data_IF_405800081535
#
_entry.id   IF_405800081535
#
_cell.length_a   1.000
_cell.length_b   1.000
_cell.length_c   1.000
_cell.angle_alpha   90.00
_cell.angle_beta   90.00
_cell.angle_gamma   90.00
#
_symmetry.space_group_name_H-M   'P 1'
#
loop_
_entity.id
_entity.type
_entity.pdbx_description
1 polymer ?
#
# COMPACT_ATOMS: atom_id res chain seq x y z
N UNK A 1 -39.90 -36.83 55.35
CA UNK A 1 -41.55 -36.52 54.69
C UNK A 1 -41.48 -35.37 54.73
N UNK A 2 -40.75 -34.24 53.17
CA UNK A 2 -41.36 -34.35 51.99
C UNK A 2 -42.95 -33.73 52.62
N UNK A 3 -42.86 -32.43 51.52
CA UNK A 3 -42.47 -32.19 50.11
C UNK A 3 -42.72 -30.66 49.65
N UNK A 4 -41.99 -29.95 49.13
CA UNK A 4 -42.82 -29.54 47.60
C UNK A 4 -43.10 -28.33 47.53
N UNK A 5 -42.74 -27.29 46.92
CA UNK A 5 -42.91 -26.51 45.71
C UNK A 5 -43.43 -25.09 45.36
N UNK A 6 -43.37 -24.46 44.70
CA UNK A 6 -42.69 -23.95 43.32
C UNK A 6 -41.97 -22.98 43.60
N UNK A 7 -41.03 -22.67 42.76
CA UNK A 7 -40.40 -21.20 42.42
C UNK A 7 -40.00 -22.02 40.72
N UNK A 8 -40.48 -21.36 39.99
CA UNK A 8 -40.56 -21.50 38.47
C UNK A 8 -40.11 -20.40 37.59
N UNK A 9 -38.76 -20.19 37.49
CA UNK A 9 -37.81 -19.30 36.50
C UNK A 9 -37.78 -20.07 35.05
N UNK A 10 -38.89 -19.33 34.73
CA UNK A 10 -38.75 -19.32 33.10
C UNK A 10 -37.97 -19.08 32.18
N UNK A 11 -36.46 -19.72 31.75
CA UNK A 11 -35.66 -19.75 31.23
C UNK A 11 -36.61 -19.16 29.88
N UNK A 12 -35.92 -18.00 29.20
CA UNK A 12 -35.91 -17.20 28.33
C UNK A 12 -34.93 -17.78 27.33
N UNK A 13 -34.85 -18.82 26.10
CA UNK A 13 -34.05 -19.20 25.55
C UNK A 13 -34.14 -17.50 25.04
N UNK A 14 -32.11 -17.23 25.05
CA UNK A 14 -31.91 -16.06 24.02
C UNK A 14 -30.62 -17.32 22.81
N UNK A 15 -31.53 -18.06 22.52
CA UNK A 15 -31.18 -18.57 20.99
C UNK A 15 -31.27 -17.46 20.23
N UNK A 16 -30.10 -17.08 18.86
CA UNK A 16 -30.29 -16.13 17.76
C UNK A 16 -30.12 -14.64 18.21
N UNK A 17 -29.09 -14.46 18.10
CA UNK A 17 -28.53 -13.39 17.51
C UNK A 17 -26.89 -12.84 18.01
N UNK A 18 -26.19 -14.17 18.12
CA UNK A 18 -24.50 -14.39 18.24
C UNK A 18 -23.75 -14.72 17.05
N UNK A 19 -24.93 -15.39 15.76
CA UNK A 19 -24.72 -16.02 14.58
C UNK A 19 -24.32 -14.77 13.70
N UNK A 20 -24.70 -13.69 13.60
CA UNK A 20 -25.44 -12.22 12.64
C UNK A 20 -24.35 -11.59 12.36
N UNK A 21 -23.33 -11.04 13.38
CA UNK A 21 -22.23 -10.27 13.06
C UNK A 21 -20.97 -10.45 12.94
N UNK A 22 -20.31 -11.55 12.73
CA UNK A 22 -18.96 -12.37 12.10
C UNK A 22 -19.50 -12.48 10.55
N UNK A 23 -20.23 -12.29 9.78
CA UNK A 23 -20.40 -12.27 8.24
C UNK A 23 -19.76 -11.13 7.95
N UNK A 24 -20.65 -9.82 8.61
CA UNK A 24 -20.28 -8.26 7.94
C UNK A 24 -18.76 -7.83 7.43
N UNK A 25 -17.85 -8.72 8.66
CA UNK A 25 -16.41 -8.48 8.85
C UNK A 25 -15.48 -8.92 7.68
N UNK A 26 -15.49 -10.20 7.15
CA UNK A 26 -15.18 -10.76 6.15
C UNK A 26 -15.34 -10.33 4.75
N UNK A 27 -16.66 -10.26 4.67
CA UNK A 27 -16.59 -9.36 3.89
C UNK A 27 -16.04 -8.51 2.76
N UNK A 28 -15.77 -7.57 3.70
CA UNK A 28 -14.94 -5.98 3.81
C UNK A 28 -13.40 -5.58 3.01
N UNK A 29 -13.13 -6.72 3.83
CA UNK A 29 -11.54 -7.05 3.08
C UNK A 29 -10.89 -7.37 1.74
N UNK A 30 -11.93 -7.89 1.09
CA UNK A 30 -11.85 -8.49 -0.28
C UNK A 30 -12.69 -7.45 -1.55
N UNK A 31 -13.65 -6.65 -0.63
CA UNK A 31 -14.50 -6.02 -1.42
C UNK A 31 -13.95 -4.63 -1.53
N UNK A 32 -13.49 -4.28 -0.59
CA UNK A 32 -12.28 -3.02 -0.25
C UNK A 32 -11.35 -3.00 -1.01
N UNK A 33 -10.02 -4.30 -1.11
CA UNK A 33 -9.16 -4.35 -2.10
C UNK A 33 -9.23 -4.33 -3.49
N UNK A 34 -10.56 -5.22 -3.68
CA UNK A 34 -11.27 -4.71 -5.26
C UNK A 34 -11.77 -3.38 -5.11
N UNK A 35 -12.17 -3.06 -4.66
CA UNK A 35 -12.68 -1.59 -4.98
C UNK A 35 -11.20 -0.45 -4.95
N UNK A 36 -10.21 -0.66 -4.22
CA UNK A 36 -8.56 0.27 -4.35
C UNK A 36 -8.32 -0.03 -5.51
N UNK A 37 -8.27 -1.61 -6.08
CA UNK A 37 -7.50 -1.96 -7.64
C UNK A 37 -8.56 -1.42 -8.77
N UNK A 38 -9.69 -1.20 -8.51
CA UNK A 38 -10.80 -0.74 -9.78
C UNK A 38 -10.49 0.70 -9.66
N UNK A 39 -10.52 1.46 -8.20
CA UNK A 39 -10.11 2.28 -8.44
C UNK A 39 -8.43 3.64 -9.31
N UNK A 40 -7.45 2.66 -8.64
CA UNK A 40 -6.40 2.37 -9.33
C UNK A 40 -6.44 2.09 -11.05
N UNK A 41 -7.36 0.84 -11.62
CA UNK A 41 -7.60 0.94 -13.13
C UNK A 41 -8.46 2.22 -13.44
N UNK A 42 -9.39 2.99 -12.70
CA UNK A 42 -10.24 3.80 -13.11
C UNK A 42 -9.52 4.88 -13.43
N UNK A 43 -8.71 5.29 -12.34
CA UNK A 43 -7.90 6.48 -11.92
C UNK A 43 -6.29 6.20 -13.73
N UNK A 44 -5.67 5.41 -13.87
CA UNK A 44 -4.97 5.16 -14.44
C UNK A 44 -5.00 4.53 -15.37
N UNK A 45 -5.89 3.45 -15.62
CA UNK A 45 -6.17 2.83 -16.79
C UNK A 45 -7.05 3.49 -18.29
N UNK A 46 -7.66 4.12 -17.84
CA UNK A 46 -7.87 5.25 -19.03
C UNK A 46 -7.18 5.57 -20.02
N UNK A 47 -6.15 5.84 -19.78
CA UNK A 47 -5.06 6.22 -20.65
C UNK A 47 -4.45 5.16 -21.83
N UNK A 48 -4.52 3.79 -21.71
CA UNK A 48 -4.63 2.74 -22.90
C UNK A 48 -5.65 3.37 -23.59
N UNK A 49 -6.58 2.98 -23.79
CA UNK A 49 -7.56 2.83 -24.47
C UNK A 49 -8.08 3.97 -25.48
N UNK A 50 -7.14 4.75 -25.58
CA UNK A 50 -7.51 6.10 -26.67
C UNK A 50 -6.13 5.52 -27.98
N UNK A 51 -5.51 5.01 -27.99
CA UNK A 51 -4.16 4.81 -28.97
C UNK A 51 -4.60 3.31 -29.95
N UNK A 52 -5.46 3.58 -30.64
CA UNK A 52 -5.79 2.41 -31.88
C UNK A 52 -4.52 2.36 -32.44
N UNK A 53 -4.60 0.61 -33.31
CA UNK A 53 -3.47 0.58 -34.00
C UNK A 53 -3.29 1.03 -35.41
N UNK A 54 -2.08 1.97 -35.36
CA UNK A 54 -1.49 2.42 -36.19
C UNK A 54 -0.15 1.39 -37.03
N UNK A 55 -0.31 0.68 -37.31
CA UNK A 55 0.58 -0.27 -38.43
C UNK A 55 1.64 0.83 -39.02
N UNK A 56 2.79 0.84 -38.80
CA UNK A 56 4.17 0.94 -38.77
C UNK A 56 5.25 -0.31 -39.05
N UNK A 57 5.35 -0.41 -40.65
CA UNK A 57 6.19 -1.92 -40.42
C UNK A 57 7.96 -1.48 -40.41
N UNK A 58 8.41 -1.53 -39.05
CA UNK A 58 10.12 -1.31 -39.15
C UNK A 58 10.56 -3.00 -40.37
N UNK A 59 11.96 -1.89 -41.00
CA UNK A 59 12.69 -3.37 -41.28
C UNK A 59 14.10 -2.91 -40.42
N UNK A 60 14.81 -4.28 -40.58
CA UNK A 60 15.59 -3.97 -39.02
C UNK A 60 16.96 -3.81 -39.29
N UNK A 61 17.61 -2.92 -39.06
CA UNK A 61 19.60 -2.47 -38.96
C UNK A 61 19.77 -2.00 -37.91
N UNK A 62 20.67 -3.46 -37.63
CA UNK A 62 21.51 -3.15 -36.38
C UNK A 62 23.12 -2.51 -36.79
N UNK A 63 23.16 -1.40 -35.72
CA UNK A 63 24.52 -0.98 -35.28
C UNK A 63 25.14 -0.63 -33.84
N UNK A 64 26.19 -1.45 -33.53
CA UNK A 64 27.19 -1.15 -32.12
C UNK A 64 27.45 -0.02 -31.90
N UNK A 65 27.96 0.31 -30.67
CA UNK A 65 28.31 1.73 -30.07
C UNK A 65 29.69 1.95 -30.89
N UNK A 66 30.30 3.28 -31.79
CA UNK A 66 31.80 3.80 -32.31
C UNK A 66 31.54 4.79 -31.00
N UNK A 67 32.86 4.20 -29.92
CA UNK A 67 33.51 5.53 -29.32
C UNK A 67 34.29 5.99 -30.97
N UNK A 68 34.93 7.04 -30.91
CA UNK A 68 35.91 8.27 -31.46
C UNK A 68 35.92 8.97 -30.32
N UNK A 69 37.00 9.29 -29.36
CA UNK A 69 37.56 10.81 -29.10
C UNK A 69 38.39 11.10 -30.09
N UNK A 70 37.99 12.53 -30.20
CA UNK A 70 38.92 13.68 -31.00
C UNK A 70 38.87 14.80 -29.81
N UNK A 71 39.88 15.06 -29.31
CA UNK A 71 40.77 16.58 -28.45
C UNK A 71 40.61 17.75 -29.32
N UNK A 72 40.43 18.75 -28.51
CA UNK A 72 41.17 20.21 -28.80
C UNK A 72 39.90 20.51 -29.73
N UNK A 73 39.16 21.76 -28.57
CA UNK A 73 39.92 22.67 -27.82
C UNK A 73 39.25 24.13 -27.87
N UNK A 74 38.54 24.52 -27.37
CA UNK A 74 38.79 26.54 -27.19
C UNK A 74 38.24 26.94 -25.98
N UNK A 75 39.55 27.66 -25.56
CA UNK A 75 39.37 28.03 -24.28
C UNK A 75 38.36 29.56 -23.83
N UNK A 76 38.19 29.21 -22.96
CA UNK A 76 37.43 30.64 -22.63
C UNK A 76 38.13 32.20 -22.54
N UNK A 77 37.51 33.47 -22.61
CA UNK A 77 38.46 35.21 -22.85
C UNK A 77 37.37 35.93 -23.42
N UNK A 78 36.74 36.17 -22.08
CA UNK A 78 35.78 37.67 -21.95
C UNK A 78 37.32 38.26 -22.17
N UNK A 79 37.49 39.50 -23.66
CA UNK A 79 37.82 40.52 -22.81
C UNK A 79 37.22 42.03 -23.75
N UNK A 80 36.95 43.06 -23.10
CA UNK A 80 36.43 44.42 -23.35
C UNK A 80 37.50 45.31 -24.25
N UNK A 81 36.79 46.03 -25.36
CA UNK A 81 36.89 47.54 -25.14
C UNK A 81 36.57 47.70 -26.68
N UNK A 82 35.32 48.62 -26.80
CA UNK A 82 35.50 50.06 -27.01
C UNK A 82 35.53 50.78 -28.38
N UNK A 83 34.74 51.15 -29.10
CA UNK A 83 34.52 52.29 -30.21
C UNK A 83 35.47 51.89 -32.01
N UNK A 84 34.42 52.45 -32.84
CA UNK A 84 34.27 53.43 -33.57
C UNK A 84 32.74 53.80 -33.98
N UNK A 85 32.60 55.24 -33.47
CA UNK A 85 31.36 56.14 -34.41
C UNK A 85 31.31 55.79 -35.76
N UNK A 86 30.46 55.83 -36.75
CA UNK A 86 31.00 55.88 -38.39
C UNK A 86 29.42 56.92 -38.09
N UNK A 87 29.73 58.39 -38.35
CA UNK A 87 27.94 59.35 -38.55
C UNK A 87 27.60 59.24 -39.73
N UNK A 88 26.65 58.64 -39.94
CA UNK A 88 25.90 58.53 -41.31
C UNK A 88 25.07 60.21 -41.64
N UNK A 89 25.89 61.01 -42.20
CA UNK A 89 25.22 62.09 -42.41
C UNK A 89 24.83 62.32 -43.77
N UNK A 90 23.47 62.45 -44.31
CA UNK A 90 23.11 62.58 -45.42
C UNK A 90 23.66 63.94 -46.32
N UNK A 91 24.76 63.37 -47.08
CA UNK A 91 24.74 64.88 -48.27
C UNK A 91 24.03 65.30 -49.55
N UNK A 92 22.79 65.59 -49.07
CA UNK A 92 22.34 66.20 -49.69
C UNK A 92 22.49 66.99 -50.59
N UNK A 93 23.28 66.38 -51.73
CA UNK A 93 23.75 66.90 -53.23
C UNK A 93 22.75 67.67 -54.27
N UNK A 94 22.26 69.26 -53.32
CA UNK A 94 22.00 70.20 -54.27
C UNK A 94 23.15 70.88 -54.78
N UNK A 95 23.00 70.39 -56.39
CA UNK A 95 23.48 71.35 -57.59
C UNK A 95 25.49 71.82 -57.35
N UNK A 96 26.31 70.88 -58.27
CA UNK A 96 27.17 72.00 -58.72
C UNK A 96 27.07 72.00 -59.98
N UNK A 97 25.77 72.13 -61.21
CA UNK A 97 25.95 71.61 -62.04
C UNK A 97 26.14 73.15 -63.33
N UNK A 98 25.88 74.35 -62.32
CA UNK A 98 26.68 75.74 -63.31
C UNK A 98 27.98 76.30 -62.93
N UNK A 99 29.08 75.29 -62.21
CA UNK A 99 30.26 76.23 -62.40
C UNK A 99 30.88 74.92 -63.57
N UNK A 100 30.46 73.73 -63.79
CA UNK A 100 31.43 73.11 -64.85
C UNK A 100 30.60 73.32 -66.42
N UNK A 101 29.59 73.42 -66.16
CA UNK A 101 28.66 74.04 -67.31
C UNK A 101 29.81 75.60 -68.31
N UNK A 102 29.86 76.81 -67.17
CA UNK A 102 30.24 77.49 -67.21
C UNK A 102 31.80 77.42 -67.55
N UNK A 103 32.74 76.44 -67.72
CA UNK A 103 33.95 75.83 -67.78
C UNK A 103 34.04 75.36 -68.88
N UNK A 104 32.91 74.96 -69.43
CA UNK A 104 33.02 74.04 -70.74
C UNK A 104 32.86 74.84 -71.91
N UNK A 105 31.69 76.44 -71.62
CA UNK A 105 31.31 77.08 -72.56
C UNK A 105 32.80 78.16 -72.39
N UNK A 106 33.22 78.03 -71.68
CA UNK A 106 34.85 79.16 -71.75
C UNK A 106 35.68 78.24 -73.01
N UNK A 107 35.46 77.11 -73.03
CA UNK A 107 36.59 76.43 -73.67
C UNK A 107 36.00 76.60 -74.82
N UNK A 108 34.71 75.90 -75.24
CA UNK A 108 33.96 76.02 -76.43
C UNK A 108 34.11 77.09 -77.07
N UNK A 109 34.43 78.40 -76.92
CA UNK A 109 34.03 79.78 -77.20
C UNK A 109 35.84 79.96 -77.71
N UNK A 110 36.57 79.28 -76.45
CA UNK A 110 38.45 79.68 -77.02
C UNK A 110 38.36 78.50 -78.27
N UNK A 111 37.53 77.72 -78.27
CA UNK A 111 37.81 76.55 -79.21
C UNK A 111 37.18 77.63 -81.17
N UNK A 112 36.07 77.72 -81.03
CA UNK A 112 35.86 78.67 -82.14
C UNK A 112 36.25 79.74 -82.21
N UNK A 113 37.27 80.25 -81.28
CA UNK A 113 38.41 81.11 -81.63
C UNK A 113 39.42 80.92 -82.45
N UNK A 114 39.97 79.86 -82.48
CA UNK A 114 40.94 79.35 -83.03
C UNK A 114 40.37 78.88 -84.61
N UNK A 115 39.55 77.85 -84.45
CA UNK A 115 39.07 77.71 -85.72
C UNK A 115 38.62 78.95 -86.61
N UNK A 116 38.41 80.23 -86.30
CA UNK A 116 37.56 81.32 -86.81
C UNK A 116 39.53 81.95 -87.53
N UNK A 117 40.13 81.91 -86.82
CA UNK A 117 41.11 82.39 -87.15
C UNK A 117 41.64 82.12 -88.34
N UNK A 118 42.31 80.42 -88.10
CA UNK A 118 42.65 79.33 -89.08
C UNK A 118 41.65 79.42 -90.89
N UNK A 119 40.35 79.67 -90.21
CA UNK A 119 39.70 80.01 -91.47
C UNK A 119 40.12 81.47 -92.01
N UNK A 120 40.32 82.12 -91.51
CA UNK A 120 40.58 83.54 -92.29
C UNK A 120 41.96 83.68 -92.61
N UNK A 121 43.07 83.02 -92.11
CA UNK A 121 44.60 82.39 -92.80
C UNK A 121 44.24 82.00 -94.13
N UNK A 122 43.40 80.89 -94.31
CA UNK A 122 43.10 80.06 -95.35
C UNK A 122 42.17 80.93 -96.63
N UNK A 123 41.58 81.85 -96.42
CA UNK A 123 40.70 82.63 -97.01
C UNK A 123 41.55 83.59 -97.59
N UNK A 124 42.65 83.92 -96.59
CA UNK A 124 43.49 85.19 -97.13
C UNK A 124 44.62 84.90 -98.44
N UNK A 125 44.82 83.21 -98.55
CA UNK A 125 45.79 82.68 -99.46
C UNK A 125 45.19 83.00 -101.02
N UNK A 126 43.68 82.77 -101.03
CA UNK A 126 43.18 82.65 -101.98
C UNK A 126 43.16 83.78 -102.67
N UNK A 127 43.43 83.95 -104.18
CA UNK A 127 43.60 85.32 -104.73
C UNK A 127 42.42 85.72 -105.74
N UNK A 128 41.64 84.82 -106.12
CA UNK A 128 40.26 85.58 -106.88
C UNK A 128 38.95 85.46 -105.48
N UNK A 129 38.15 86.43 -105.90
CA UNK A 129 36.64 86.15 -104.81
C UNK A 129 36.17 84.76 -105.20
N UNK A 130 36.25 84.71 -106.74
CA UNK A 130 35.26 82.94 -106.62
C UNK A 130 36.13 81.84 -105.39
N UNK A 131 37.72 81.82 -105.57
CA UNK A 131 38.19 80.62 -104.90
C UNK A 131 37.56 80.92 -103.60
N UNK A 132 37.56 82.17 -102.98
CA UNK A 132 37.48 82.09 -101.73
C UNK A 132 35.92 81.90 -100.91
N UNK A 133 35.04 81.85 -102.29
CA UNK A 133 33.41 81.46 -102.58
C UNK A 133 33.74 79.98 -102.26
N UNK A 134 33.84 79.50 -103.25
CA UNK A 134 33.94 78.04 -103.20
C UNK A 134 34.39 76.92 -102.28
N UNK A 135 35.69 77.77 -101.54
CA UNK A 135 36.38 77.16 -100.30
C UNK A 135 35.40 77.18 -99.24
N UNK A 136 35.00 78.64 -98.65
CA UNK A 136 33.86 79.05 -97.68
C UNK A 136 32.65 78.05 -98.16
N UNK A 137 31.57 77.56 -99.39
CA UNK A 137 31.48 76.67 -99.49
C UNK A 137 31.37 75.09 -99.58
N UNK A 138 32.28 74.83 -99.22
CA UNK A 138 33.46 73.35 -99.21
C UNK A 138 33.45 73.14 -97.75
N UNK A 139 34.18 74.39 -96.68
CA UNK A 139 33.74 74.23 -95.52
C UNK A 139 32.36 74.59 -94.87
N UNK A 140 31.17 75.08 -95.09
CA UNK A 140 29.93 75.24 -94.98
C UNK A 140 29.60 73.69 -95.43
N UNK A 141 29.19 72.93 -96.37
CA UNK A 141 29.26 71.89 -96.52
C UNK A 141 29.71 70.69 -95.62
N UNK A 142 30.94 70.70 -95.35
CA UNK A 142 31.36 69.37 -94.27
C UNK A 142 31.19 69.90 -93.09
N UNK A 143 31.21 71.23 -92.35
CA UNK A 143 29.94 71.00 -91.37
C UNK A 143 28.81 71.03 -91.26
N UNK A 144 27.72 71.44 -92.42
CA UNK A 144 26.62 70.94 -92.54
C UNK A 144 26.79 69.09 -92.70
N UNK A 145 27.23 68.29 -92.75
CA UNK A 145 27.45 66.81 -92.39
C UNK A 145 28.34 66.89 -91.78
N UNK A 146 29.04 67.02 -90.53
CA UNK A 146 29.33 66.76 -89.56
C UNK A 146 28.36 67.13 -88.59
N UNK A 147 27.80 68.38 -88.90
CA UNK A 147 26.41 68.37 -88.32
C UNK A 147 25.32 67.65 -88.18
N UNK A 148 24.95 66.82 -89.44
CA UNK A 148 24.22 65.85 -89.50
C UNK A 148 24.52 64.52 -89.19
N UNK A 149 25.79 64.15 -89.07
CA UNK A 149 26.21 63.12 -87.90
C UNK A 149 26.22 62.81 -86.86
N UNK A 150 26.71 64.23 -85.98
CA UNK A 150 26.52 64.38 -84.66
C UNK A 150 24.94 64.61 -83.88
N UNK A 151 24.03 64.76 -85.12
CA UNK A 151 23.03 65.14 -84.84
C UNK A 151 22.52 63.56 -84.82
N UNK A 152 22.36 62.55 -86.27
CA UNK A 152 22.41 61.54 -85.86
C UNK A 152 22.45 60.08 -84.76
N UNK A 153 23.76 60.75 -83.88
CA UNK A 153 24.98 60.03 -83.06
C UNK A 153 23.72 60.72 -81.79
N UNK A 154 23.51 61.93 -81.50
CA UNK A 154 22.85 62.69 -80.81
C UNK A 154 20.84 61.45 -80.79
N UNK A 155 20.65 62.03 -81.46
CA UNK A 155 19.45 60.80 -81.26
C UNK A 155 19.92 59.47 -81.32
N UNK A 156 20.78 58.95 -81.38
CA UNK A 156 21.07 57.66 -80.96
C UNK A 156 21.46 57.51 -79.45
N UNK A 157 22.57 58.64 -79.33
CA UNK A 157 22.85 58.21 -77.63
C UNK A 157 21.38 58.40 -76.71
N UNK A 158 20.56 59.64 -77.06
CA UNK A 158 19.40 59.78 -76.60
C UNK A 158 18.70 58.40 -76.27
N UNK A 159 18.44 57.67 -77.21
CA UNK A 159 17.56 56.90 -77.34
C UNK A 159 18.67 55.22 -76.46
N UNK A 160 19.51 55.62 -76.32
CA UNK A 160 20.28 54.38 -75.51
C UNK A 160 20.27 54.94 -73.90
N UNK A 161 20.24 56.19 -74.20
CA UNK A 161 19.96 56.71 -72.49
C UNK A 161 18.62 56.19 -72.07
N UNK A 162 17.17 56.10 -72.75
CA UNK A 162 16.08 56.23 -72.54
C UNK A 162 16.30 54.39 -72.14
N UNK A 163 17.22 53.23 -73.13
CA UNK A 163 16.74 52.47 -72.32
C UNK A 163 17.41 51.95 -71.40
N UNK A 164 18.30 52.22 -71.08
CA UNK A 164 19.16 52.66 -70.08
C UNK A 164 18.65 52.96 -68.56
N UNK A 165 17.80 53.90 -68.89
CA UNK A 165 16.58 54.45 -67.80
C UNK A 165 15.71 53.18 -67.26
N UNK A 166 14.98 52.97 -68.49
CA UNK A 166 13.91 51.55 -68.22
C UNK A 166 14.24 50.39 -67.49
N UNK A 167 15.81 49.90 -68.05
CA UNK A 167 16.72 48.83 -67.84
C UNK A 167 17.39 49.24 -66.27
N UNK A 168 17.57 50.22 -65.64
CA UNK A 168 17.84 50.45 -64.79
C UNK A 168 16.56 50.34 -63.16
N UNK A 169 15.20 51.18 -64.08
CA UNK A 169 13.93 50.93 -63.19
C UNK A 169 13.51 49.86 -62.97
N UNK A 170 13.39 48.73 -64.00
CA UNK A 170 13.04 47.60 -64.48
C UNK A 170 13.99 46.42 -63.26
N UNK A 171 15.34 47.04 -62.93
CA UNK A 171 16.06 46.00 -62.25
C UNK A 171 15.97 46.70 -60.94
N UNK A 172 15.99 47.74 -60.65
CA UNK A 172 15.81 48.65 -59.18
C UNK A 172 13.80 48.04 -58.50
N UNK A 173 13.16 47.73 -59.70
CA UNK A 173 11.92 47.09 -59.18
C UNK A 173 11.87 45.26 -58.84
N UNK A 174 12.85 44.64 -59.55
CA UNK A 174 12.94 43.33 -59.20
C UNK A 174 13.76 43.44 -57.93
N UNK A 175 14.80 43.73 -57.69
CA UNK A 175 15.57 44.45 -56.50
C UNK A 175 14.50 44.63 -55.34
N UNK A 176 14.42 45.95 -55.13
CA UNK A 176 12.83 45.77 -53.87
C UNK A 176 12.01 44.44 -54.36
N UNK A 177 11.50 43.49 -55.32
CA UNK A 177 10.57 42.33 -55.14
C UNK A 177 11.77 41.40 -53.81
N UNK A 178 12.99 40.91 -54.61
CA UNK A 178 13.89 40.44 -54.33
C UNK A 178 14.20 40.52 -52.65
N UNK A 179 13.97 41.87 -52.09
CA UNK A 179 14.37 42.03 -50.64
C UNK A 179 12.90 41.71 -50.11
N UNK A 180 11.96 42.16 -50.44
CA UNK A 180 10.61 41.81 -49.73
C UNK A 180 10.44 40.15 -49.61
N UNK A 181 11.21 39.35 -50.64
CA UNK A 181 11.05 37.77 -50.82
C UNK A 181 11.68 37.46 -49.80
N UNK A 182 12.81 37.64 -49.79
CA UNK A 182 13.76 37.03 -48.61
C UNK A 182 13.16 37.77 -47.21
N UNK A 183 13.13 39.09 -46.75
CA UNK A 183 12.68 39.01 -45.67
C UNK A 183 11.16 38.45 -45.18
N UNK A 184 10.40 37.96 -46.12
CA UNK A 184 9.20 36.99 -45.88
C UNK A 184 10.39 35.34 -45.75
N UNK A 185 10.89 34.72 -46.22
CA UNK A 185 11.25 33.46 -46.08
C UNK A 185 12.23 33.75 -44.82
N UNK A 186 12.88 34.55 -44.00
CA UNK A 186 14.11 34.96 -42.96
C UNK A 186 12.45 34.75 -42.12
N UNK A 187 11.38 35.71 -42.30
CA UNK A 187 10.13 35.11 -41.04
C UNK A 187 9.39 34.05 -41.07
N UNK A 188 9.65 32.97 -42.21
CA UNK A 188 8.98 32.05 -41.93
C UNK A 188 10.28 31.07 -41.58
N UNK A 189 11.28 31.35 -41.89
CA UNK A 189 12.73 30.28 -41.40
C UNK A 189 12.38 30.48 -39.80
N UNK A 190 12.49 31.47 -39.11
CA UNK A 190 12.35 32.10 -38.13
C UNK A 190 11.16 31.49 -36.98
N UNK A 191 9.72 31.72 -37.64
CA UNK A 191 8.85 30.65 -36.92
C UNK A 191 9.06 29.27 -37.18
N UNK A 192 9.26 28.65 -38.17
CA UNK A 192 9.89 27.41 -37.93
C UNK A 192 10.64 26.54 -37.68
N UNK A 193 12.03 27.62 -37.13
CA UNK A 193 13.05 27.58 -35.88
C UNK A 193 11.87 27.43 -34.66
N UNK A 194 11.12 28.51 -34.24
CA UNK A 194 10.47 27.96 -33.04
C UNK A 194 9.81 27.22 -32.83
N UNK A 195 8.98 26.80 -33.71
CA UNK A 195 7.76 26.26 -33.78
C UNK A 195 8.59 24.24 -33.41
N UNK A 196 9.80 24.38 -34.16
CA UNK A 196 10.38 23.05 -34.01
C UNK A 196 10.97 22.96 -32.75
N UNK A 197 11.38 24.17 -32.23
CA UNK A 197 11.99 24.30 -30.59
C UNK A 197 11.01 23.60 -29.61
N UNK A 198 9.88 24.89 -29.94
CA UNK A 198 8.38 24.67 -28.69
C UNK A 198 8.28 22.58 -29.08
N UNK A 199 8.18 22.28 -30.36
CA UNK A 199 7.46 21.13 -30.26
C UNK A 199 8.32 19.89 -29.65
N UNK A 200 9.75 19.73 -29.94
CA UNK A 200 11.05 19.24 -29.24
C UNK A 200 10.58 19.57 -27.57
N UNK A 201 10.99 20.88 -27.10
CA UNK A 201 10.10 20.97 -25.73
C UNK A 201 9.36 20.36 -25.04
N UNK A 202 7.97 20.30 -25.84
CA UNK A 202 6.70 19.74 -25.41
C UNK A 202 6.77 18.24 -25.96
N UNK A 203 7.68 17.13 -26.46
CA UNK A 203 7.42 15.97 -26.97
C UNK A 203 8.62 15.64 -25.41
N UNK A 204 9.59 15.75 -25.10
CA UNK A 204 10.48 15.96 -24.28
C UNK A 204 9.79 16.26 -22.83
N UNK A 205 9.18 17.17 -23.00
CA UNK A 205 7.63 17.43 -21.10
C UNK A 205 6.90 15.90 -21.28
N UNK A 206 6.21 15.99 -22.38
CA UNK A 206 5.32 14.96 -22.39
C UNK A 206 5.57 12.91 -22.28
N UNK A 207 6.53 13.14 -22.86
CA UNK A 207 7.74 12.13 -22.34
C UNK A 207 8.44 11.80 -20.73
N UNK A 208 8.09 13.10 -20.46
CA UNK A 208 8.19 13.09 -18.82
C UNK A 208 7.16 13.02 -17.83
N UNK A 209 6.55 13.67 -17.97
CA UNK A 209 4.91 13.58 -17.63
C UNK A 209 4.61 11.94 -17.62
N UNK A 210 4.60 11.17 -18.98
CA UNK A 210 4.50 9.87 -18.98
C UNK A 210 4.78 9.08 -18.06
N UNK A 211 6.29 9.27 -17.97
CA UNK A 211 7.26 8.12 -17.05
C UNK A 211 6.96 8.48 -15.57
N UNK A 212 6.63 9.51 -15.38
CA UNK A 212 6.20 10.21 -13.98
C UNK A 212 4.79 9.62 -13.47
N UNK A 213 3.80 9.16 -14.70
CA UNK A 213 2.67 8.86 -14.03
C UNK A 213 2.97 7.16 -14.47
N UNK A 214 3.53 6.82 -15.26
CA UNK A 214 4.22 5.62 -15.25
C UNK A 214 4.42 4.70 -13.72
N UNK A 215 5.49 6.31 -12.97
CA UNK A 215 6.22 5.34 -11.82
C UNK A 215 5.12 5.88 -10.60
N UNK A 216 4.26 6.44 -10.76
CA UNK A 216 3.25 7.06 -9.60
C UNK A 216 2.31 5.80 -9.56
N UNK A 217 1.90 4.93 -11.04
CA UNK A 217 1.32 3.89 -11.27
C UNK A 217 2.01 2.65 -10.67
N UNK A 218 3.14 2.26 -10.87
CA UNK A 218 3.84 1.79 -10.32
C UNK A 218 3.87 1.52 -8.69
N UNK A 219 4.53 2.92 -7.96
CA UNK A 219 4.53 3.07 -6.77
C UNK A 219 3.12 2.67 -6.09
N UNK A 220 1.62 3.18 -6.77
CA UNK A 220 0.55 2.90 -6.08
C UNK A 220 0.19 1.45 -5.98
N UNK A 221 0.45 0.86 -7.27
CA UNK A 221 0.36 -0.78 -7.07
C UNK A 221 0.99 -1.52 -6.01
N UNK A 222 2.69 -0.75 -5.96
CA UNK A 222 3.56 -1.79 -5.22
C UNK A 222 2.99 -1.60 -3.72
N UNK A 223 2.65 -0.17 -3.31
CA UNK A 223 2.34 0.17 -2.32
C UNK A 223 1.08 -0.62 -1.69
N UNK A 224 -0.15 -0.69 -2.59
CA UNK A 224 -1.14 -1.62 -2.31
C UNK A 224 -0.97 -2.81 -2.15
N UNK A 225 0.06 -3.51 -3.06
CA UNK A 225 0.31 -5.08 -3.19
C UNK A 225 0.77 -4.95 -1.42
N UNK A 226 1.80 -4.35 -0.87
CA UNK A 226 2.53 -4.36 0.33
C UNK A 226 1.50 -4.43 1.55
N UNK A 227 0.42 -3.67 1.28
CA UNK A 227 -0.82 -3.19 2.46
C UNK A 227 -1.24 -4.65 2.24
N UNK A 228 -1.78 -5.35 1.34
CA UNK A 228 -2.66 -6.54 1.17
C UNK A 228 -1.46 -7.55 1.77
N UNK A 229 0.23 -7.63 2.03
CA UNK A 229 0.46 -8.44 2.49
C UNK A 229 0.80 -8.12 4.05
N UNK A 230 0.60 -7.36 4.60
CA UNK A 230 0.84 -6.92 5.95
C UNK A 230 -0.63 -7.00 6.76
N UNK A 231 -2.08 -7.26 6.00
CA UNK A 231 -3.36 -7.07 6.44
C UNK A 231 -3.13 -8.99 6.31
N UNK A 232 -2.57 -10.10 5.07
CA UNK A 232 -2.36 -11.32 5.52
C UNK A 232 -2.13 -11.64 6.07
N UNK A 233 -0.91 -10.80 6.93
CA UNK A 233 0.01 -11.54 7.90
C UNK A 233 0.05 -11.51 9.24
N UNK A 234 -0.80 -10.00 9.63
CA UNK A 234 -2.22 -9.56 9.98
C UNK A 234 -2.93 -10.41 10.83
N UNK A 235 -3.56 -10.96 9.82
CA UNK A 235 -4.58 -12.26 9.99
C UNK A 235 -4.02 -13.26 10.37
N UNK A 236 -2.95 -13.85 9.92
CA UNK A 236 -2.26 -15.20 10.22
C UNK A 236 -2.29 -14.83 11.59
N UNK A 237 -1.39 -13.78 12.09
CA UNK A 237 -1.28 -13.44 13.24
C UNK A 237 -2.52 -13.29 14.48
N UNK A 238 -2.86 -12.90 14.35
CA UNK A 238 -4.36 -12.88 14.77
C UNK A 238 -4.76 -14.86 14.89
N UNK A 239 -5.07 -15.20 14.07
CA UNK A 239 -5.39 -16.66 13.97
C UNK A 239 -4.68 -17.12 14.52
N UNK A 240 -2.93 -17.38 14.61
CA UNK A 240 -2.22 -18.05 15.52
C UNK A 240 -2.37 -17.25 16.97
N UNK A 241 -2.83 -16.28 17.23
CA UNK A 241 -3.11 -16.18 18.87
C UNK A 241 -3.96 -16.52 19.23
N UNK A 242 -5.43 -16.78 18.49
CA UNK A 242 -6.63 -17.75 18.62
C UNK A 242 -6.14 -18.80 18.94
N UNK A 243 -5.35 -19.39 18.09
CA UNK A 243 -5.15 -21.30 18.36
C UNK A 243 -4.00 -21.28 19.47
N UNK A 244 -3.25 -20.32 19.89
CA UNK A 244 -2.80 -20.46 20.90
C UNK A 244 -3.61 -20.30 22.62
N UNK A 245 -4.35 -19.26 22.56
CA UNK A 245 -5.52 -19.08 23.28
C UNK A 245 -6.51 -20.23 23.23
N UNK A 246 -7.02 -21.14 22.40
CA UNK A 246 -7.48 -22.08 22.42
C UNK A 246 -6.54 -23.45 23.27
N UNK A 247 -5.56 -23.65 22.88
CA UNK A 247 -4.34 -24.41 23.32
C UNK A 247 -5.10 -24.42 25.14
N UNK A 248 -4.23 -23.17 25.32
CA UNK A 248 -4.59 -22.52 27.13
C UNK A 248 -5.18 -22.68 27.69
N UNK A 249 -6.74 -22.50 27.32
CA UNK A 249 -7.67 -22.82 27.93
C UNK A 249 -8.23 -24.26 27.87
N UNK A 250 -7.52 -25.18 26.43
CA UNK A 250 -7.82 -27.00 26.66
C UNK A 250 -7.01 -27.04 27.81
N UNK A 251 -5.74 -26.54 27.99
CA UNK A 251 -4.82 -26.72 29.14
C UNK A 251 -5.27 -27.01 30.23
N UNK A 252 -6.03 -25.49 30.48
CA UNK A 252 -6.76 -25.42 31.87
C UNK A 252 -7.98 -26.39 32.28
N UNK A 253 -8.21 -26.42 31.04
CA UNK A 253 -9.88 -27.44 31.45
C UNK A 253 -8.93 -28.81 31.76
N UNK A 254 -8.01 -29.24 30.82
CA UNK A 254 -7.23 -30.65 31.55
C UNK A 254 -6.86 -30.49 32.83
N UNK A 255 -6.02 -29.55 33.42
CA UNK A 255 -5.54 -29.40 34.79
C UNK A 255 -6.83 -29.24 35.69
N UNK A 256 -8.14 -28.80 35.41
CA UNK A 256 -9.32 -28.87 36.24
C UNK A 256 -9.69 -30.10 36.54
N UNK A 257 -9.97 -31.14 35.24
CA UNK A 257 -10.42 -32.71 35.20
C UNK A 257 -9.28 -33.40 35.70
N UNK A 258 -7.59 -33.30 36.04
CA UNK A 258 -6.80 -33.62 36.65
C UNK A 258 -6.97 -33.63 38.02
N UNK A 259 -7.53 -32.30 38.52
CA UNK A 259 -7.82 -31.82 39.95
C UNK A 259 -8.75 -32.79 40.50
N UNK A 260 -9.73 -32.86 39.59
CA UNK A 260 -10.58 -33.66 40.09
C UNK A 260 -10.97 -34.97 40.16
N UNK A 261 -10.34 -35.68 39.67
CA UNK A 261 -9.75 -36.79 39.27
C UNK A 261 -9.17 -37.54 40.60
N UNK A 262 -7.87 -36.80 41.30
CA UNK A 262 -7.39 -36.68 42.08
C UNK A 262 -8.24 -36.40 43.63
N UNK A 263 -9.14 -35.21 43.64
CA UNK A 263 -10.15 -35.30 44.81
C UNK A 263 -10.60 -36.57 44.40
N UNK A 264 -11.61 -37.24 43.66
CA UNK A 264 -12.33 -38.17 43.75
C UNK A 264 -11.57 -39.41 44.25
N UNK A 265 -10.30 -39.26 44.14
CA UNK A 265 -9.45 -40.40 44.25
C UNK A 265 -9.58 -40.37 46.05
N UNK A 266 -9.36 -39.26 46.71
CA UNK A 266 -9.05 -39.02 48.16
C UNK A 266 -9.86 -39.42 48.60
N UNK A 267 -11.57 -38.58 47.78
CA UNK A 267 -12.76 -39.31 48.75
C UNK A 267 -12.54 -40.55 48.77
N UNK A 268 -12.59 -41.29 47.63
CA UNK A 268 -12.54 -42.97 47.82
C UNK A 268 -11.93 -43.68 49.12
N UNK A 269 -10.66 -42.93 48.99
CA UNK A 269 -9.54 -43.03 50.69
C UNK A 269 -10.21 -43.63 51.41
N UNK A 270 -10.75 -41.99 51.59
CA UNK A 270 -11.58 -41.68 52.87
C UNK A 270 -12.51 -42.81 53.46
N UNK A 271 -13.75 -42.96 52.26
CA UNK A 271 -14.71 -43.54 52.10
C UNK A 271 -14.20 -45.31 52.28
N UNK A 272 -13.27 -45.68 51.92
CA UNK A 272 -12.76 -46.69 51.99
C UNK A 272 -12.40 -47.25 53.87
N UNK A 273 -11.94 -46.04 54.04
CA UNK A 273 -11.20 -45.53 55.30
C UNK A 273 -12.17 -46.13 56.84
N UNK A 274 -13.25 -45.18 56.16
CA UNK A 274 -14.40 -45.00 56.80
C UNK A 274 -15.38 -46.01 56.97
N UNK A 275 -15.73 -46.68 56.01
CA UNK A 275 -15.61 -48.13 56.28
C UNK A 275 -15.19 -49.17 57.07
N UNK A 276 -14.31 -49.45 56.67
CA UNK A 276 -12.75 -50.25 57.64
C UNK A 276 -13.24 -49.75 59.14
N UNK A 277 -13.36 -48.58 59.58
CA UNK A 277 -13.52 -48.16 60.76
C UNK A 277 -14.90 -48.22 61.24
N UNK A 278 -16.31 -48.08 60.31
CA UNK A 278 -17.34 -48.85 60.89
C UNK A 278 -17.76 -50.31 61.15
N UNK A 279 -16.47 -50.81 59.97
CA UNK A 279 -16.95 -52.64 60.02
C UNK A 279 -15.54 -52.81 61.76
N UNK A 280 -14.64 -52.17 62.00
CA UNK A 280 -14.03 -52.63 63.22
C UNK A 280 -14.84 -52.25 64.43
N UNK A 281 -15.66 -51.18 64.67
CA UNK A 281 -16.99 -50.89 65.18
C UNK A 281 -17.78 -52.07 65.32
N UNK A 282 -18.52 -52.14 64.54
CA UNK A 282 -19.50 -53.55 63.97
C UNK A 282 -18.68 -54.69 65.20
N UNK A 283 -17.56 -55.08 64.29
CA UNK A 283 -16.93 -56.30 64.91
C UNK A 283 -16.66 -56.22 66.71
N UNK A 284 -16.27 -54.95 66.73
CA UNK A 284 -16.22 -54.84 68.64
C UNK A 284 -17.61 -55.01 69.56
N UNK A 285 -18.59 -54.49 68.79
CA UNK A 285 -20.38 -54.38 68.96
C UNK A 285 -20.69 -55.86 69.50
N UNK A 286 -20.57 -56.86 68.35
CA UNK A 286 -20.70 -58.09 68.25
C UNK A 286 -20.18 -58.96 69.23
N UNK A 287 -19.04 -59.06 69.34
CA UNK A 287 -17.87 -59.39 70.06
C UNK A 287 -18.42 -59.04 71.73
N UNK A 288 -18.66 -57.92 71.91
CA UNK A 288 -19.04 -57.67 73.04
C UNK A 288 -20.12 -58.15 73.51
N UNK A 289 -21.20 -58.46 72.61
CA UNK A 289 -22.62 -58.78 72.67
C UNK A 289 -22.69 -60.50 72.81
N UNK A 290 -21.51 -60.74 71.98
CA UNK A 290 -21.77 -62.36 72.43
C UNK A 290 -20.65 -63.01 73.55
N UNK A 291 -19.67 -62.02 74.20
CA UNK A 291 -19.35 -62.72 75.55
C UNK A 291 -20.46 -62.22 76.50
N UNK A 292 -21.13 -60.90 76.18
CA UNK A 292 -22.25 -60.87 77.39
C UNK A 292 -23.24 -62.54 77.23
N UNK A 293 -23.80 -62.95 75.94
CA UNK A 293 -24.36 -63.62 75.96
C UNK A 293 -24.09 -64.72 76.55
N UNK A 294 -22.18 -65.40 76.37
CA UNK A 294 -21.77 -66.33 76.90
C UNK A 294 -21.99 -66.37 78.79
N UNK A 295 -21.31 -65.03 78.98
CA UNK A 295 -21.79 -64.66 80.38
C UNK A 295 -22.96 -65.04 80.78
N UNK A 296 -24.24 -64.54 80.17
CA UNK A 296 -25.77 -65.21 80.75
C UNK A 296 -26.05 -66.03 80.88
N UNK A 297 -25.39 -67.14 79.48
CA UNK A 297 -25.65 -68.64 79.54
C UNK A 297 -25.02 -69.44 80.73
N UNK A 298 -23.59 -68.89 81.21
CA UNK A 298 -23.05 -69.29 82.49
C UNK A 298 -23.74 -69.49 83.68
N UNK A 299 -24.09 -67.76 83.69
CA UNK A 299 -25.05 -67.34 85.09
C UNK A 299 -26.13 -68.32 85.18
N UNK A 300 -26.85 -68.30 83.81
CA UNK A 300 -28.34 -69.37 83.52
C UNK A 300 -27.61 -70.86 84.22
N UNK A 301 -26.49 -71.62 83.36
CA UNK A 301 -26.19 -72.82 84.16
C UNK A 301 -25.82 -73.11 85.69
N UNK A 302 -25.30 -71.84 85.87
CA UNK A 302 -24.80 -71.79 87.54
C UNK A 302 -25.77 -71.99 88.08
N UNK A 303 -27.35 -71.03 87.75
CA UNK A 303 -28.24 -70.47 88.90
C UNK A 303 -29.50 -71.12 88.69
N UNK A 304 -29.14 -72.54 87.25
CA UNK A 304 -30.10 -73.85 86.99
C UNK A 304 -29.61 -74.96 88.32
N UNK A 305 -28.04 -75.15 88.22
CA UNK A 305 -27.61 -76.06 88.80
C UNK A 305 -27.30 -75.69 90.97
N UNK A 306 -27.68 -74.31 91.20
CA UNK A 306 -27.60 -74.19 92.59
C UNK A 306 -29.19 -74.16 92.54
N UNK A 307 -30.29 -74.23 91.70
CA UNK A 307 -31.43 -74.62 92.00
C UNK A 307 -31.61 -75.67 92.32
N UNK A 308 -31.32 -76.58 91.13
CA UNK A 308 -31.48 -78.36 91.41
C UNK A 308 -30.85 -78.59 92.75
N UNK A 309 -29.28 -78.52 93.10
CA UNK A 309 -28.82 -78.24 94.34
C UNK A 309 -29.93 -77.99 95.89
N UNK A 310 -30.41 -77.13 95.79
CA UNK A 310 -31.55 -76.70 96.65
C UNK A 310 -32.27 -77.24 96.62
N UNK A 311 -33.15 -77.65 95.33
CA UNK A 311 -34.11 -79.03 95.86
C UNK A 311 -33.53 -80.08 96.24
N UNK A 312 -32.21 -80.63 95.89
CA UNK A 312 -32.05 -81.97 96.25
C UNK A 312 -31.74 -82.09 97.52
N UNK A 313 -30.96 -80.87 98.48
CA UNK A 313 -31.04 -80.69 99.95
C UNK A 313 -32.43 -80.84 100.38
N UNK A 314 -33.74 -79.89 99.86
CA UNK A 314 -34.94 -79.47 100.48
C UNK A 314 -35.53 -80.78 100.51
N UNK A 315 -35.37 -82.03 99.48
CA UNK A 315 -35.83 -82.90 99.67
C UNK A 315 -34.87 -84.16 100.62
N UNK A 316 -34.25 -84.26 100.81
CA UNK A 316 -33.29 -84.77 101.81
C UNK A 316 -33.64 -84.07 103.64
N UNK A 317 -33.92 -83.08 103.79
CA UNK A 317 -34.17 -82.65 105.02
C UNK A 317 -35.56 -82.49 105.05
N UNK A 318 -36.45 -82.86 103.94
CA UNK A 318 -38.13 -83.87 104.30
C UNK A 318 -37.94 -85.01 104.57
N UNK A 319 -37.05 -85.75 104.01
CA UNK A 319 -36.82 -87.29 104.47
C UNK A 319 -36.51 -87.33 105.97
N UNK A 320 -35.57 -86.71 105.99
CA UNK A 320 -34.76 -86.64 107.54
C UNK A 320 -35.96 -86.08 108.30
N UNK A 321 -36.48 -85.25 108.06
CA UNK A 321 -37.99 -84.93 108.63
C UNK A 321 -39.08 -85.83 109.08
N UNK A 322 -39.60 -86.54 108.48
CA UNK A 322 -39.80 -87.49 107.95
C UNK A 322 -39.70 -89.23 108.90
N UNK A 323 -38.60 -89.11 109.21
CA UNK A 323 -37.10 -90.18 109.82
C UNK A 323 -38.07 -90.03 111.12
N UNK A 324 -37.14 -88.20 111.74
CA UNK A 324 -37.13 -87.76 112.72
C UNK A 324 -38.78 -87.69 113.48
N UNK A 325 -39.71 -87.54 112.55
CA UNK A 325 -41.31 -87.65 113.26
C UNK A 325 -41.62 -89.73 113.82
N UNK A 326 -41.10 -90.11 112.64
CA UNK A 326 -41.10 -91.60 112.40
C UNK A 326 -40.56 -91.80 114.12
N UNK A 327 -39.50 -91.63 114.04
CA UNK A 327 -38.64 -92.24 115.44
C UNK A 327 -38.89 -91.77 116.96
N UNK A 328 -39.46 -90.60 116.48
CA UNK A 328 -40.33 -89.30 117.89
C UNK A 328 -41.95 -90.64 117.74
N UNK A 329 -42.40 -90.48 116.96
CA UNK A 329 -43.47 -91.94 117.04
C UNK A 329 -43.15 -93.13 118.02
N UNK A 330 -42.00 -93.85 117.46
CA UNK A 330 -41.51 -94.69 118.40
C UNK A 330 -41.41 -94.61 119.72
N UNK A 331 -40.37 -93.68 119.57
CA UNK A 331 -40.01 -93.19 121.17
C UNK A 331 -41.54 -92.95 122.45
N UNK A 332 -42.14 -92.43 121.64
CA UNK A 332 -44.08 -92.21 122.35
C UNK A 332 -44.32 -93.26 122.13
N UNK A 333 -44.11 -94.05 121.75
CA UNK A 333 -44.79 -95.89 121.55
C UNK A 333 -44.13 -96.41 122.83
N UNK A 334 -42.61 -96.52 122.80
CA UNK A 334 -41.91 -97.52 123.90
C UNK A 334 -42.30 -96.63 125.14
N UNK A 335 -42.48 -95.12 125.33
CA UNK A 335 -42.89 -94.71 126.45
C UNK A 335 -43.65 -94.90 127.25
N UNK A 336 -44.84 -94.43 126.24
CA UNK A 336 -46.51 -95.56 125.86
C UNK A 336 -46.18 -96.97 127.11
N UNK A 337 -45.49 -97.82 126.30
CA UNK A 337 -45.38 -99.24 126.55
C UNK A 337 -44.36 -99.43 128.00
N UNK A 338 -43.49 -98.28 128.24
CA UNK A 338 -43.11 -98.36 129.18
C UNK A 338 -43.52 -97.49 130.86
N UNK A 339 -44.49 -96.54 130.50
CA UNK A 339 -45.27 -96.12 131.25
C UNK A 339 -46.45 -97.63 131.75
N UNK A 340 -46.96 -97.85 130.44
CA UNK A 340 -48.07 -99.05 130.96
C UNK A 340 -47.26 -100.41 131.87
N UNK A 341 -45.63 -100.81 131.46
CA UNK A 341 -45.15 -101.54 132.32
C UNK A 341 -44.79 -101.01 133.64
N UNK A 342 -44.50 -99.19 133.75
CA UNK A 342 -44.88 -98.93 135.21
C UNK A 342 -45.76 -99.22 135.89
N UNK A 343 -47.35 -98.76 135.32
CA UNK A 343 -48.13 -99.00 135.65
C UNK A 343 -49.42 -100.25 136.33
N UNK A 344 -48.16 -101.19 135.50
CA UNK A 344 -48.41 -102.68 135.95
C UNK A 344 -47.85 -103.22 136.94
N UNK A 345 -46.84 -102.33 137.04
CA UNK A 345 -45.82 -102.86 138.30
C UNK A 345 -46.29 -101.77 139.83
N UNK A 346 -46.74 -100.47 139.33
CA UNK A 346 -47.30 -99.78 140.83
C UNK A 346 -48.68 -100.62 141.09
N UNK A 347 -49.38 -101.18 139.98
CA UNK A 347 -50.45 -102.61 140.55
C UNK A 347 -50.08 -103.49 141.14
N UNK A 348 -49.18 -103.86 141.04
CA UNK A 348 -48.52 -105.22 141.36
C UNK A 348 -48.06 -104.66 142.69
N UNK A 349 -47.88 -103.46 142.80
CA UNK A 349 -47.45 -103.26 144.81
C UNK A 349 -48.48 -102.57 145.39
N UNK A 350 -49.94 -102.39 144.90
CA UNK A 350 -51.35 -102.47 145.67
C UNK A 350 -52.09 -103.55 146.19
N UNK A 351 -51.34 -105.11 146.43
CA UNK A 351 -52.03 -106.11 147.35
C UNK A 351 -51.06 -106.36 147.91
#
# INVERSE_FOLDING_TARGET
>A
KQDDKDSSTTLQTTEDKAGVQSEQGVQDISEELNRQLEDIINTYGSATEKEGPAKTKEPPENIEPLDNEDLDGDEVTEETEREHLSSGEPTTTKEPVSNKEQKLEKKILKGLGKEANVLMQNLNKLQTPEEKLDFLFKKYAELLDEHRTEQKKLKLLQKKQVQIQKEKDQLQSEHSRAVLARSKLESLCRELQRHNKTLKEETLQRAREEEEKRKEITSHFQTTLTDIQAQIEQQSERNMKLCQENTELAEKLKSIIDQYELREEHLDKIFKHRELQQKLVDAKLEQAQEMMKEAEERHKREKEYLLNQAAEWKLQAKVLKEQETVLQAQLTLYSGRFEEFQNTLTKSKEV
#
